data_IF_387581144609
#
_entry.id   IF_387581144609
#
_cell.length_a   1.000
_cell.length_b   1.000
_cell.length_c   1.000
_cell.angle_alpha   90.00
_cell.angle_beta   90.00
_cell.angle_gamma   90.00
#
_symmetry.space_group_name_H-M   'P 1'
#
loop_
_entity.id
_entity.type
_entity.pdbx_description
1 polymer ?
#
# COMPACT_ATOMS: atom_id res chain seq x y z
N UNK A 1 2.70 -5.98 5.81
CA UNK A 1 1.85 -4.57 6.47
C UNK A 1 1.96 -4.02 4.98
N UNK A 2 3.11 -3.91 4.20
CA UNK A 2 3.35 -3.32 2.87
C UNK A 2 1.74 -3.34 1.40
N UNK A 3 1.22 -4.43 1.61
CA UNK A 3 0.14 -4.96 1.21
C UNK A 3 -1.28 -3.80 1.20
N UNK A 4 -1.03 -3.66 2.93
CA UNK A 4 -2.24 -2.69 3.11
C UNK A 4 -2.00 -1.37 2.86
N UNK A 5 -1.06 -0.93 2.96
CA UNK A 5 -0.83 0.42 2.66
C UNK A 5 -1.58 0.96 1.03
N UNK A 6 -0.36 -0.16 0.15
CA UNK A 6 -0.92 -0.12 -1.79
C UNK A 6 -1.86 -0.31 -1.38
N UNK A 7 -2.98 -0.99 -0.73
CA UNK A 7 -4.67 -1.34 -0.98
C UNK A 7 -5.32 0.26 -1.05
N UNK A 8 -4.59 0.98 0.45
CA UNK A 8 -5.74 1.95 0.89
C UNK A 8 -5.02 3.19 -0.06
N UNK A 9 -3.88 3.12 -0.88
CA UNK A 9 -3.25 4.42 -1.56
C UNK A 9 -4.13 3.84 -3.10
N UNK A 10 -4.55 2.74 -3.60
CA UNK A 10 -5.02 2.43 -4.87
C UNK A 10 -6.71 2.68 -4.39
N UNK A 11 -7.06 2.67 -3.41
CA UNK A 11 -8.24 3.12 -3.19
C UNK A 11 -8.51 4.77 -2.83
N UNK A 12 -7.51 5.72 -2.92
CA UNK A 12 -7.76 7.16 -2.92
C UNK A 12 -7.95 7.63 -4.17
N UNK A 13 -8.68 8.33 -4.70
CA UNK A 13 -8.81 8.80 -5.68
C UNK A 13 -7.98 9.87 -6.35
N UNK A 14 -7.28 10.78 -5.41
CA UNK A 14 -6.40 11.79 -5.52
C UNK A 14 -4.71 10.82 -6.18
N UNK A 15 -4.71 9.69 -5.81
CA UNK A 15 -3.80 9.05 -5.92
C UNK A 15 -3.97 7.85 -7.53
N UNK A 16 -5.13 8.26 -7.94
CA UNK A 16 -5.61 7.08 -9.15
C UNK A 16 -4.27 7.42 -10.35
N UNK A 17 -4.23 9.30 -10.50
CA UNK A 17 -3.77 9.34 -11.74
C UNK A 17 -1.73 9.01 -11.88
N UNK A 18 -1.24 8.45 -10.73
CA UNK A 18 -0.16 8.40 -9.85
C UNK A 18 0.04 6.58 -10.16
N UNK A 19 -1.53 6.19 -9.40
CA UNK A 19 -1.24 4.53 -10.28
C UNK A 19 -1.36 4.36 -11.61
N UNK A 20 -2.18 4.73 -12.46
CA UNK A 20 -1.91 5.19 -13.93
C UNK A 20 -0.44 4.92 -14.22
N UNK A 21 0.24 6.23 -14.31
CA UNK A 21 1.46 6.35 -14.33
C UNK A 21 2.43 5.26 -14.28
N UNK A 22 1.93 4.69 -12.81
CA UNK A 22 3.24 3.69 -12.62
C UNK A 22 3.02 2.70 -13.90
N UNK A 23 1.20 2.03 -13.66
CA UNK A 23 0.95 0.54 -14.58
C UNK A 23 1.08 1.16 -15.80
N UNK A 24 1.37 2.09 -16.84
CA UNK A 24 1.90 2.51 -17.91
C UNK A 24 3.24 2.49 -17.79
N UNK A 25 4.36 2.05 -17.27
CA UNK A 25 5.81 2.53 -17.28
C UNK A 25 6.34 0.94 -16.66
N UNK A 26 5.86 0.46 -15.67
CA UNK A 26 6.51 -0.73 -14.85
C UNK A 26 5.48 -2.20 -14.93
N UNK A 27 3.87 -1.88 -15.79
CA UNK A 27 3.36 -3.01 -15.58
C UNK A 27 2.06 -3.23 -14.68
N UNK A 28 1.39 -3.86 -14.66
CA UNK A 28 0.50 -4.25 -13.09
C UNK A 28 0.98 -5.19 -12.46
N UNK A 29 2.20 -5.94 -12.65
CA UNK A 29 2.77 -7.05 -12.05
C UNK A 29 2.72 -6.59 -10.35
N UNK A 30 4.15 -5.38 -10.89
CA UNK A 30 4.81 -4.45 -9.86
C UNK A 30 3.98 -3.61 -9.00
N UNK A 31 2.59 -3.61 -9.37
CA UNK A 31 1.64 -2.47 -8.32
C UNK A 31 1.99 -3.12 -7.26
N UNK A 32 1.50 -3.77 -6.49
CA UNK A 32 0.74 -4.21 -5.19
C UNK A 32 2.64 -4.76 -4.20
N UNK A 33 3.85 -4.94 -5.11
CA UNK A 33 4.70 -4.86 -4.11
C UNK A 33 5.37 -3.13 -4.28
N UNK A 34 5.65 -2.34 -5.40
CA UNK A 34 6.67 -1.19 -5.62
C UNK A 34 6.08 -0.20 -5.84
N UNK A 35 4.56 0.03 -5.62
CA UNK A 35 4.08 1.67 -6.42
C UNK A 35 3.87 2.19 -4.96
N UNK A 36 4.12 1.70 -3.83
CA UNK A 36 4.10 2.76 -2.58
C UNK A 36 5.14 2.87 -2.39
N UNK A 37 6.57 2.34 -2.55
CA UNK A 37 7.61 3.16 -2.45
C UNK A 37 8.06 3.59 -3.79
N UNK A 38 7.76 3.63 -5.01
CA UNK A 38 8.07 4.33 -5.45
C UNK A 38 7.25 5.75 -5.92
N UNK A 39 5.86 5.66 -5.57
CA UNK A 39 5.01 6.65 -5.31
C UNK A 39 5.85 8.04 -4.41
N UNK A 40 6.26 7.49 -3.10
CA UNK A 40 7.39 8.47 -2.12
C UNK A 40 8.45 8.48 -2.77
N UNK A 41 9.02 7.76 -4.05
CA UNK A 41 10.42 8.41 -4.09
C UNK A 41 10.04 9.44 -5.21
N UNK A 42 9.03 9.18 -6.32
CA UNK A 42 8.50 10.44 -7.17
C UNK A 42 8.14 11.78 -6.95
N UNK A 43 7.59 11.37 -5.30
CA UNK A 43 6.70 12.73 -5.06
C UNK A 43 7.68 13.32 -4.12
N UNK A 44 9.03 12.98 -3.51
CA UNK A 44 10.21 13.61 -2.77
C UNK A 44 11.34 13.73 -3.42
N UNK A 45 11.34 13.72 -4.97
CA UNK A 45 12.32 14.12 -5.98
C UNK A 45 12.65 15.27 -5.36
N UNK A 46 13.42 15.81 -5.59
CA UNK A 46 14.03 16.70 -4.98
C UNK A 46 14.46 17.42 -6.76
N UNK A 47 14.77 17.30 -7.24
CA UNK A 47 15.42 17.48 -9.11
C UNK A 47 14.17 17.42 -9.64
N UNK A 48 12.70 17.04 -9.62
CA UNK A 48 11.83 16.57 -10.09
C UNK A 48 11.36 18.21 -10.10
N UNK A 49 10.84 18.92 -11.40
CA UNK A 49 9.84 20.28 -11.80
C UNK A 49 8.80 20.16 -11.35
N UNK A 50 8.20 18.83 -11.23
CA UNK A 50 7.09 18.35 -10.77
C UNK A 50 5.89 19.06 -9.68
N UNK A 51 5.54 19.89 -9.78
CA UNK A 51 4.61 20.33 -8.54
C UNK A 51 3.72 19.10 -7.68
N UNK A 52 3.86 18.66 -6.45
CA UNK A 52 3.07 17.66 -6.27
C UNK A 52 1.55 18.42 -5.36
N UNK A 53 0.89 18.19 -5.19
CA UNK A 53 -0.12 18.63 -4.30
C UNK A 53 0.31 17.97 -2.69
N UNK A 54 0.13 18.85 -1.71
CA UNK A 54 0.50 18.38 -0.54
C UNK A 54 0.02 17.02 0.21
N UNK A 55 -2.01 17.23 -0.08
CA UNK A 55 -1.87 15.96 0.31
C UNK A 55 -1.57 14.83 -0.78
N UNK A 56 -0.89 14.82 -1.10
CA UNK A 56 -0.43 13.57 -2.18
C UNK A 56 0.93 13.15 -1.22
N UNK A 57 1.63 14.29 -1.11
CA UNK A 57 3.35 14.15 -0.52
C UNK A 57 2.72 13.38 0.92
N UNK A 58 1.90 13.59 1.62
CA UNK A 58 1.28 13.43 3.32
C UNK A 58 0.98 11.88 2.85
N UNK A 59 0.02 11.46 2.00
CA UNK A 59 -0.61 10.45 2.07
C UNK A 59 0.80 9.49 1.45
N UNK A 60 1.80 9.99 0.89
CA UNK A 60 2.39 9.22 0.21
C UNK A 60 3.81 8.80 1.63
N UNK A 61 4.10 9.52 2.51
CA UNK A 61 5.02 9.29 3.88
C UNK A 61 4.00 8.26 4.13
N UNK A 62 2.81 8.48 4.51
CA UNK A 62 1.96 7.49 5.37
C UNK A 62 1.44 8.25 6.87
N UNK A 63 1.36 7.07 7.57
CA UNK A 63 0.93 7.77 9.16
C UNK A 63 1.93 7.87 9.73
N UNK A 64 2.17 8.64 11.16
CA UNK A 64 3.28 9.24 11.56
C UNK A 64 3.55 8.00 12.43
N UNK A 65 4.96 7.84 13.07
CA UNK A 65 5.15 6.81 13.92
C UNK A 65 4.71 7.29 14.99
N UNK A 66 4.14 7.76 15.44
CA UNK A 66 3.22 8.33 16.74
C UNK A 66 2.12 7.32 16.92
N UNK A 67 1.26 6.97 16.42
CA UNK A 67 -0.06 5.99 15.99
C UNK A 67 0.10 4.86 16.17
N UNK A 68 -1.32 4.52 17.23
CA UNK A 68 -0.54 2.95 17.91
C UNK A 68 -1.04 2.12 16.45
N UNK A 69 0.03 1.19 16.26
CA UNK A 69 -0.21 0.54 15.24
C UNK A 69 -0.97 -0.82 15.82
N UNK A 70 -2.42 -1.24 14.98
CA UNK A 70 -3.50 -2.24 15.11
C UNK A 70 -2.93 -3.50 14.49
N UNK A 71 -2.77 -4.73 15.30
CA UNK A 71 -2.13 -6.33 14.80
C UNK A 71 -3.63 -6.52 13.58
N UNK A 72 -4.51 -6.08 13.47
CA UNK A 72 -5.53 -6.68 13.01
C UNK A 72 -6.56 -5.25 12.24
N UNK A 73 -6.70 -5.23 11.06
CA UNK A 73 -7.82 -4.33 10.89
C UNK A 73 -8.85 -4.59 9.55
N UNK A 74 -10.03 -3.99 9.01
CA UNK A 74 -10.42 -4.07 7.94
C UNK A 74 -10.25 -2.71 7.61
N UNK A 75 -10.19 -2.75 5.96
CA UNK A 75 -10.18 -1.76 5.09
C UNK A 75 -11.20 -2.00 3.86
N UNK A 76 -11.91 -1.01 3.80
CA UNK A 76 -12.77 -1.53 2.01
C UNK A 76 -13.57 -2.48 2.05
N UNK A 77 -13.70 -3.58 3.23
CA UNK A 77 -14.15 -5.21 3.35
C UNK A 77 -13.16 -6.15 3.03
N UNK A 78 -11.98 -5.58 2.71
CA UNK A 78 -10.22 -6.40 3.20
C UNK A 78 -9.89 -6.61 4.35
N UNK A 79 -9.54 -7.38 4.51
CA UNK A 79 -8.78 -8.21 6.15
C UNK A 79 -7.40 -8.17 6.12
N UNK A 80 -6.71 -6.86 6.91
CA UNK A 80 -5.51 -7.04 7.02
C UNK A 80 -4.77 -7.62 8.57
N UNK A 81 -4.08 -8.35 8.69
CA UNK A 81 -3.46 -8.73 9.51
C UNK A 81 -1.39 -8.86 9.46
N UNK A 82 -1.04 -8.41 10.28
CA UNK A 82 0.77 -8.28 10.78
C UNK A 82 0.63 -9.93 10.47
N UNK A 83 1.91 -9.66 10.17
CA UNK A 83 2.55 -11.41 10.06
C UNK A 83 2.88 -11.93 11.12
N UNK A 84 3.36 -11.21 12.50
CA UNK A 84 3.22 -11.76 13.60
C UNK A 84 2.36 -12.60 14.34
N UNK A 85 0.88 -11.37 13.42
CA UNK A 85 -0.33 -12.52 14.50
C UNK A 85 -0.91 -13.19 13.39
N UNK A 86 -0.44 -13.47 11.86
CA UNK A 86 -0.27 -14.61 11.04
C UNK A 86 0.12 -15.81 11.62
N UNK A 87 1.88 -15.93 12.10
CA UNK A 87 2.46 -16.96 12.21
C UNK A 87 1.88 -18.10 13.14
N UNK A 88 1.24 -18.03 14.06
CA UNK A 88 1.01 -18.85 15.12
C UNK A 88 -0.38 -19.48 14.39
N UNK A 89 -1.14 -18.81 13.50
CA UNK A 89 -2.41 -19.43 13.43
C UNK A 89 -1.92 -20.73 11.78
N UNK A 90 -2.21 -21.99 12.85
CA UNK A 90 -2.25 -22.65 12.17
C UNK A 90 -3.70 -23.04 11.19
N UNK A 91 -4.08 -22.72 9.47
CA UNK A 91 -5.37 -23.18 8.92
C UNK A 91 -5.03 -24.77 9.28
N UNK A 92 -6.36 -25.34 9.54
CA UNK A 92 -6.63 -26.48 9.67
C UNK A 92 -6.88 -27.24 7.94
N UNK A 93 -6.15 -27.29 7.41
CA UNK A 93 -5.84 -28.16 6.22
C UNK A 93 -6.87 -28.85 6.03
N UNK A 94 -8.28 -29.49 7.17
CA UNK A 94 -8.21 -31.10 6.92
C UNK A 94 -9.64 -30.54 5.89
N UNK A 95 -9.34 -30.72 4.65
CA UNK A 95 -10.42 -31.10 3.61
C UNK A 95 -10.16 -30.00 2.42
N UNK A 96 -8.84 -30.06 2.48
CA UNK A 96 -8.36 -29.54 1.07
C UNK A 96 -8.08 -31.32 0.25
N UNK A 97 -9.04 -31.53 -0.73
CA UNK A 97 -8.67 -32.65 -1.65
C UNK A 97 -8.21 -32.51 -2.96
N UNK A 98 -7.66 -32.99 -3.70
CA UNK A 98 -6.87 -32.92 -4.84
C UNK A 98 -7.64 -33.95 -5.73
#
# INVERSE_FOLDING_TARGET
MQSAVTHVLLNCPEIQSYANLFVNTWGNEAIYTEFSKWLRNYVYDEYSSVQHLQLVKEVALGPKSQVLTMNKYCVNGFKFQTEEVSRNKKTNNSGVYI
#
